data_IF_018082452233
#
_entry.id   IF_018082452233
#
_cell.length_a   1.000
_cell.length_b   1.000
_cell.length_c   1.000
_cell.angle_alpha   90.00
_cell.angle_beta   90.00
_cell.angle_gamma   90.00
#
_symmetry.space_group_name_H-M   'P 1'
#
loop_
_entity.id
_entity.type
_entity.pdbx_description
1 polymer ?
#
# COMPACT_ATOMS: atom_id res chain seq x y z
N UNK A 1 -43.24 -4.55 10.11
CA UNK A 1 -42.74 -2.96 10.12
C UNK A 1 -43.80 -2.25 9.00
N UNK A 2 -44.17 -1.10 9.27
CA UNK A 2 -44.90 -0.75 8.55
C UNK A 2 -44.46 -0.03 7.08
N UNK A 3 -45.16 0.40 6.32
CA UNK A 3 -44.64 1.20 4.91
C UNK A 3 -44.10 2.18 5.37
N UNK A 4 -44.75 3.32 6.60
CA UNK A 4 -44.33 4.54 6.55
C UNK A 4 -42.67 4.17 7.56
N UNK A 5 -42.35 3.33 8.22
CA UNK A 5 -41.03 3.40 9.17
C UNK A 5 -39.86 2.32 7.89
N UNK A 6 -40.33 2.15 6.67
CA UNK A 6 -39.48 1.47 5.61
C UNK A 6 -38.63 2.84 4.90
N UNK A 7 -39.66 3.77 4.71
CA UNK A 7 -39.44 5.10 3.89
C UNK A 7 -38.51 5.79 4.74
N UNK A 8 -38.73 6.25 5.85
CA UNK A 8 -37.77 6.66 6.83
C UNK A 8 -36.47 6.24 6.85
N UNK A 9 -36.21 4.83 6.97
CA UNK A 9 -34.78 4.07 7.03
C UNK A 9 -34.25 4.05 5.82
N UNK A 10 -34.97 4.00 4.76
CA UNK A 10 -34.20 4.37 3.54
C UNK A 10 -33.74 5.86 3.00
N UNK A 11 -34.46 6.97 3.46
CA UNK A 11 -33.78 8.15 3.42
C UNK A 11 -32.47 8.20 4.65
N UNK A 12 -32.57 8.18 5.59
CA UNK A 12 -31.33 7.50 6.41
C UNK A 12 -30.46 7.51 5.98
N UNK A 13 -30.43 6.16 5.19
CA UNK A 13 -29.27 5.54 4.35
C UNK A 13 -28.76 6.45 3.65
N UNK A 14 -29.23 6.89 2.37
CA UNK A 14 -29.05 7.66 1.41
C UNK A 14 -28.49 9.31 2.08
N UNK A 15 -28.72 9.85 3.18
CA UNK A 15 -27.91 11.00 3.16
C UNK A 15 -26.77 10.63 4.11
N UNK A 16 -26.76 9.01 4.46
CA UNK A 16 -24.97 8.48 5.24
C UNK A 16 -24.41 8.56 3.95
N UNK A 17 -24.75 8.01 2.97
CA UNK A 17 -24.09 7.84 1.45
C UNK A 17 -23.80 9.05 1.26
N UNK A 18 -24.63 10.45 0.96
CA UNK A 18 -24.21 11.11 0.32
C UNK A 18 -22.85 12.28 0.83
N UNK A 19 -23.39 12.02 2.70
CA UNK A 19 -22.41 12.73 3.11
C UNK A 19 -20.76 11.68 3.55
N UNK A 20 -20.84 10.64 3.33
CA UNK A 20 -19.88 9.84 2.76
C UNK A 20 -18.88 10.25 1.36
N UNK A 21 -19.73 10.63 0.56
CA UNK A 21 -19.43 10.63 -1.03
C UNK A 21 -19.15 12.55 -1.02
N UNK A 22 -19.66 13.31 -0.49
CA UNK A 22 -18.59 14.81 0.00
C UNK A 22 -17.78 14.60 0.41
N UNK A 23 -17.33 14.07 1.33
CA UNK A 23 -16.02 13.88 2.45
C UNK A 23 -15.06 13.22 1.47
N UNK A 24 -15.30 12.40 0.65
CA UNK A 24 -14.38 11.56 -0.11
C UNK A 24 -13.85 12.33 -1.56
N UNK A 25 -15.29 12.97 -1.73
CA UNK A 25 -14.81 13.71 -3.20
C UNK A 25 -14.09 15.12 -2.48
N UNK A 26 -14.37 15.62 -1.15
CA UNK A 26 -13.78 16.67 -0.86
C UNK A 26 -12.59 16.69 -0.62
N UNK A 27 -11.76 15.61 0.01
CA UNK A 27 -10.31 15.14 0.21
C UNK A 27 -9.29 15.06 -1.43
N UNK A 28 -10.42 14.49 -2.41
CA UNK A 28 -9.58 14.30 -3.42
C UNK A 28 -9.47 15.45 -4.38
N UNK A 29 -10.56 16.39 -4.13
CA UNK A 29 -10.59 17.81 -4.92
C UNK A 29 -9.06 18.39 -4.22
N UNK A 30 -9.58 18.74 -2.99
CA UNK A 30 -8.18 19.31 -2.12
C UNK A 30 -7.00 19.20 -2.15
N UNK A 31 -6.40 18.06 -2.25
CA UNK A 31 -5.55 17.13 -3.61
C UNK A 31 -5.00 17.58 -4.67
N UNK A 32 -6.13 17.90 -5.14
CA UNK A 32 -5.52 18.32 -6.66
C UNK A 32 -4.93 19.94 -7.06
N UNK A 33 -5.33 20.37 -5.50
CA UNK A 33 -5.23 22.11 -6.17
C UNK A 33 -3.38 22.02 -5.94
N UNK A 34 -2.89 20.95 -5.50
CA UNK A 34 -1.39 21.08 -6.19
C UNK A 34 -0.72 19.85 -6.22
N UNK A 35 0.55 20.62 -7.05
CA UNK A 35 1.08 18.79 -7.89
C UNK A 35 1.74 18.25 -6.51
N UNK A 36 1.90 16.54 -6.95
CA UNK A 36 2.42 15.73 -5.85
C UNK A 36 1.26 15.30 -4.50
N UNK A 37 0.53 16.63 -4.25
CA UNK A 37 -0.37 16.11 -3.14
C UNK A 37 -1.30 15.31 -3.68
N UNK A 38 -1.47 14.74 -4.88
CA UNK A 38 -2.04 13.17 -5.09
C UNK A 38 -1.34 12.03 -4.82
N UNK A 39 -0.06 11.90 -4.03
CA UNK A 39 0.92 11.03 -3.50
C UNK A 39 0.73 11.25 -2.02
N UNK A 40 -0.08 11.60 -1.57
CA UNK A 40 -0.33 12.19 0.25
C UNK A 40 -1.41 10.82 0.33
N UNK A 41 -0.83 10.50 1.65
CA UNK A 41 -1.75 9.35 1.91
C UNK A 41 -3.31 9.70 2.19
N UNK A 42 -3.66 10.62 2.72
CA UNK A 42 -5.36 10.95 2.44
C UNK A 42 -6.12 11.24 0.98
N UNK A 43 -5.08 11.80 -0.05
CA UNK A 43 -5.89 11.42 -1.15
C UNK A 43 -5.52 10.03 -1.47
N UNK A 44 -4.48 9.30 -1.24
CA UNK A 44 -4.87 7.93 -1.61
C UNK A 44 -6.22 6.97 -0.91
N UNK A 45 -6.33 7.43 0.37
CA UNK A 45 -7.21 6.50 1.45
C UNK A 45 -8.96 7.36 0.56
N UNK A 46 -8.70 8.70 0.23
CA UNK A 46 -9.99 8.80 -0.48
C UNK A 46 -9.95 8.16 -1.96
N UNK A 47 -9.32 8.24 -2.54
CA UNK A 47 -8.83 7.09 -3.73
C UNK A 47 -9.58 6.04 -3.71
N UNK A 48 -8.74 5.26 -2.55
CA UNK A 48 -9.53 3.54 -2.63
C UNK A 48 -11.34 3.50 -2.36
N UNK A 49 -11.42 4.73 -0.87
CA UNK A 49 -12.72 4.72 -0.76
C UNK A 49 -13.72 5.12 -2.17
N UNK A 50 -13.04 6.00 -2.77
CA UNK A 50 -14.12 6.44 -3.89
C UNK A 50 -14.33 5.19 -4.71
N UNK A 51 -13.02 4.16 -5.21
CA UNK A 51 -13.01 3.03 -6.30
C UNK A 51 -13.59 1.81 -5.99
N UNK A 52 -13.39 1.81 -4.43
CA UNK A 52 -13.61 0.66 -4.25
C UNK A 52 -15.02 0.35 -2.88
N UNK A 53 -15.24 1.89 -2.23
CA UNK A 53 -16.40 1.71 -1.27
C UNK A 53 -17.79 2.34 -1.83
N UNK A 54 -17.53 3.36 -2.39
CA UNK A 54 -18.62 4.28 -3.33
C UNK A 54 -19.37 3.27 -4.17
N UNK A 55 -19.14 2.58 -5.09
CA UNK A 55 -20.37 1.89 -6.06
C UNK A 55 -20.96 0.87 -5.22
N UNK A 56 -20.29 -0.11 -4.20
CA UNK A 56 -21.07 -0.29 -3.18
C UNK A 56 -22.05 -0.28 -2.63
N UNK A 57 -22.11 1.11 -2.46
CA UNK A 57 -23.37 1.30 -1.23
C UNK A 57 -24.72 1.81 -1.94
N UNK A 58 -24.92 2.28 -2.84
CA UNK A 58 -26.38 2.63 -3.55
C UNK A 58 -27.58 1.33 -3.76
N UNK A 59 -26.79 0.01 -3.48
CA UNK A 59 -27.50 -0.88 -3.66
C UNK A 59 -27.83 -1.54 -2.21
N UNK A 60 -26.90 -1.68 -1.60
CA UNK A 60 -26.74 -1.67 0.16
C UNK A 60 -27.88 -0.46 0.75
N UNK A 61 -27.63 0.63 0.24
CA UNK A 61 -28.92 1.91 0.87
C UNK A 61 -30.24 1.04 0.59
N UNK A 62 -30.32 0.31 -0.42
CA UNK A 62 -31.64 0.13 -0.58
C UNK A 62 -32.30 -1.32 0.01
N UNK A 63 -31.11 -1.94 0.68
CA UNK A 63 -31.27 -3.61 0.71
C UNK A 63 -31.92 -4.00 2.14
N UNK A 64 -32.70 -4.31 2.60
CA UNK A 64 -33.97 -4.66 3.63
C UNK A 64 -33.64 -5.75 4.26
N UNK A 65 -32.49 -7.01 3.52
CA UNK A 65 -32.26 -7.73 4.65
C UNK A 65 -30.70 -7.08 5.18
N UNK A 66 -30.23 -6.11 5.78
CA UNK A 66 -29.27 -5.31 6.32
C UNK A 66 -30.19 -5.10 7.51
N UNK A 67 -29.16 -5.54 8.79
CA UNK A 67 -30.10 -5.57 10.06
C UNK A 67 -30.73 -3.84 10.47
N UNK A 68 -30.96 -3.83 11.09
CA UNK A 68 -31.59 -2.12 11.39
C UNK A 68 -30.39 -1.17 12.20
N UNK A 69 -30.39 -0.31 11.29
CA UNK A 69 -29.20 1.17 11.51
C UNK A 69 -27.87 0.18 11.19
N UNK A 70 -27.72 -0.95 10.76
CA UNK A 70 -26.33 -1.45 10.43
C UNK A 70 -25.61 -1.16 9.34
N UNK A 71 -26.32 -0.32 8.73
CA UNK A 71 -25.64 0.65 7.22
C UNK A 71 -25.26 1.71 7.72
N UNK A 72 -26.18 2.62 8.38
CA UNK A 72 -25.72 3.90 8.72
C UNK A 72 -24.68 3.95 9.49
N UNK A 73 -24.75 2.87 10.57
CA UNK A 73 -23.52 2.70 11.50
C UNK A 73 -22.13 2.55 10.75
N UNK A 74 -21.88 1.47 9.66
CA UNK A 74 -21.29 1.45 8.74
C UNK A 74 -20.55 2.30 8.13
N UNK A 75 -21.03 3.18 7.68
CA UNK A 75 -20.78 4.64 6.78
C UNK A 75 -20.85 5.50 7.34
N UNK A 76 -21.26 5.84 9.01
CA UNK A 76 -20.44 6.73 9.54
C UNK A 76 -19.23 6.33 10.49
N UNK A 77 -18.97 5.52 10.34
CA UNK A 77 -17.74 4.92 10.99
C UNK A 77 -16.56 4.96 9.96
N UNK A 78 -17.55 4.10 8.43
CA UNK A 78 -16.19 4.99 7.45
C UNK A 78 -15.65 6.24 7.51
N UNK A 79 -16.63 7.11 7.39
CA UNK A 79 -16.33 8.30 7.27
C UNK A 79 -15.57 8.70 8.63
N UNK A 80 -16.17 8.22 9.85
CA UNK A 80 -14.67 8.81 11.21
C UNK A 80 -13.35 8.41 10.60
N UNK A 81 -13.28 6.63 9.81
CA UNK A 81 -12.59 6.66 9.66
C UNK A 81 -11.36 7.86 8.47
N UNK A 82 -11.68 7.84 7.72
CA UNK A 82 -11.30 8.96 6.33
C UNK A 82 -11.09 10.20 7.51
N UNK A 83 -11.98 10.69 8.42
CA UNK A 83 -11.62 12.47 8.69
C UNK A 83 -10.14 11.68 9.98
N UNK A 84 -10.29 10.73 10.79
CA UNK A 84 -8.88 10.96 10.95
C UNK A 84 -7.81 9.70 10.35
N UNK A 85 -7.84 9.70 9.26
CA UNK A 85 -6.62 9.55 7.78
C UNK A 85 -6.33 11.42 8.04
N UNK A 86 -7.10 12.44 7.51
CA UNK A 86 -7.00 13.59 7.08
C UNK A 86 -6.35 13.97 8.95
N UNK A 87 -6.65 13.42 10.02
CA UNK A 87 -6.23 14.25 10.94
C UNK A 87 -5.53 14.09 11.42
N UNK A 88 -4.68 12.88 11.46
CA UNK A 88 -3.50 12.17 11.98
C UNK A 88 -2.30 12.10 10.64
N UNK A 89 -2.84 12.90 9.21
CA UNK A 89 -1.69 13.65 8.79
C UNK A 89 -1.65 15.20 8.81
N UNK A 90 -2.67 15.60 9.10
CA UNK A 90 -2.07 16.87 9.60
C UNK A 90 -1.52 17.25 11.47
N UNK A 91 -2.13 16.13 11.68
CA UNK A 91 -1.45 16.49 13.44
C UNK A 91 0.35 15.92 13.35
N UNK A 92 0.88 15.41 12.23
CA UNK A 92 2.26 15.52 12.00
C UNK A 92 2.89 16.37 11.94
N UNK A 93 3.80 17.05 12.46
CA UNK A 93 4.82 18.17 12.07
C UNK A 93 5.94 17.97 12.04
N UNK A 94 6.88 16.90 12.67
CA UNK A 94 7.77 16.81 12.11
C UNK A 94 8.13 15.54 11.55
N UNK A 95 9.24 15.61 10.58
CA UNK A 95 9.93 14.55 9.56
C UNK A 95 10.03 13.21 10.81
N UNK A 96 10.12 11.90 9.95
CA UNK A 96 10.60 10.81 10.83
C UNK A 96 11.95 10.93 10.51
N UNK A 97 12.98 11.00 11.88
CA UNK A 97 14.37 10.78 11.90
C UNK A 97 14.88 9.58 11.62
N UNK A 98 13.88 8.64 10.26
CA UNK A 98 14.37 7.58 10.05
C UNK A 98 16.08 7.95 10.09
N UNK A 99 17.22 7.05 10.40
CA UNK A 99 18.54 7.59 10.80
C UNK A 99 18.84 8.00 9.48
N UNK A 100 19.65 9.35 9.31
CA UNK A 100 19.91 10.26 8.25
C UNK A 100 21.42 9.58 7.73
N UNK A 101 20.82 8.77 6.72
CA UNK A 101 21.65 7.74 6.35
C UNK A 101 22.22 8.23 4.95
N UNK A 102 23.33 8.24 4.77
CA UNK A 102 23.55 8.42 3.13
C UNK A 102 24.28 7.06 2.75
N UNK A 103 23.65 7.10 1.00
CA UNK A 103 24.01 5.14 0.43
C UNK A 103 24.64 5.30 -0.19
N UNK A 104 25.86 4.35 -0.70
CA UNK A 104 26.39 3.89 -1.27
C UNK A 104 25.79 3.36 -2.49
N UNK A 105 26.31 4.68 -3.79
CA UNK A 105 24.73 3.96 -4.63
C UNK A 105 25.11 2.79 -5.70
N UNK A 106 26.59 2.41 -5.42
CA UNK A 106 26.75 1.12 -6.02
C UNK A 106 26.34 -0.03 -5.38
N UNK A 107 26.60 -0.22 -3.74
CA UNK A 107 26.04 -1.29 -2.83
C UNK A 107 24.97 -1.08 -3.06
N UNK A 108 23.54 -0.09 -2.87
CA UNK A 108 22.46 0.29 -2.93
C UNK A 108 22.03 -0.63 -4.30
N UNK A 109 22.61 -0.31 -5.83
CA UNK A 109 22.40 -1.74 -6.94
C UNK A 109 22.71 -2.78 -6.72
N UNK A 110 23.86 -3.28 -6.06
CA UNK A 110 24.35 -4.11 -5.87
C UNK A 110 23.30 -5.12 -4.85
N UNK A 111 22.63 -4.70 -3.76
CA UNK A 111 21.73 -5.12 -2.70
C UNK A 111 20.61 -4.71 -3.56
N UNK A 112 20.07 -4.19 -4.64
CA UNK A 112 19.02 -4.06 -5.75
C UNK A 112 18.87 -5.38 -6.51
N UNK A 113 19.98 -5.53 -7.27
CA UNK A 113 19.97 -6.93 -8.17
C UNK A 113 20.51 -7.98 -7.67
N UNK A 114 20.39 -8.24 -5.67
CA UNK A 114 20.65 -9.83 -4.98
C UNK A 114 19.34 -10.02 -4.61
N UNK A 115 18.52 -8.71 -3.93
CA UNK A 115 17.09 -8.82 -3.79
C UNK A 115 16.57 -9.52 -4.68
N UNK A 116 16.15 -8.39 -6.04
CA UNK A 116 15.72 -9.52 -7.19
C UNK A 116 16.03 -10.49 -7.91
N UNK A 117 17.28 -11.13 -8.10
CA UNK A 117 17.64 -12.31 -7.95
C UNK A 117 16.92 -13.27 -7.32
N UNK A 118 17.20 -13.23 -5.87
CA UNK A 118 16.74 -14.00 -5.12
C UNK A 118 15.25 -14.06 -4.93
N UNK A 119 14.42 -12.99 -5.15
CA UNK A 119 13.04 -12.53 -5.16
C UNK A 119 12.18 -13.62 -6.53
N UNK A 120 13.37 -12.62 -7.64
CA UNK A 120 12.82 -13.63 -9.05
C UNK A 120 13.00 -15.09 -9.25
N UNK A 121 14.22 -16.10 -8.56
CA UNK A 121 13.92 -17.58 -8.28
C UNK A 121 12.62 -18.21 -7.77
N UNK A 122 12.59 -17.40 -6.25
CA UNK A 122 11.30 -17.82 -5.70
C UNK A 122 10.19 -17.77 -6.12
N UNK A 123 9.63 -16.53 -6.88
CA UNK A 123 8.83 -16.64 -8.39
C UNK A 123 8.54 -17.34 -9.13
N UNK A 124 10.10 -17.84 -9.65
CA UNK A 124 9.96 -18.54 -10.67
C UNK A 124 9.64 -20.05 -10.17
N UNK A 125 9.72 -20.16 -8.82
CA UNK A 125 9.60 -21.57 -8.30
C UNK A 125 8.09 -21.54 -7.93
N UNK A 126 7.26 -20.79 -7.67
CA UNK A 126 6.07 -20.23 -7.60
C UNK A 126 5.04 -20.77 -8.76
N UNK A 127 5.73 -20.06 -9.41
CA UNK A 127 5.25 -20.26 -11.02
C UNK A 127 5.10 -21.41 -11.51
N UNK A 128 5.97 -22.41 -11.22
CA UNK A 128 5.73 -23.97 -11.24
C UNK A 128 5.07 -24.79 -10.32
N UNK A 129 4.32 -24.31 -9.58
CA UNK A 129 3.56 -25.36 -8.64
C UNK A 129 2.22 -25.26 -9.54
N UNK A 130 1.48 -26.35 -9.35
CA UNK A 130 0.02 -26.53 -9.82
C UNK A 130 -0.39 -25.53 -9.27
N UNK A 131 -1.87 -25.02 -10.48
CA UNK A 131 -2.26 -23.61 -10.25
C UNK A 131 -3.80 -23.60 -9.35
N UNK A 132 -4.05 -25.01 -8.94
CA UNK A 132 -5.14 -25.70 -8.03
C UNK A 132 -4.24 -25.02 -6.60
N UNK A 133 -3.22 -25.00 -6.47
CA UNK A 133 -2.78 -25.11 -5.08
C UNK A 133 -2.33 -23.58 -4.28
N UNK A 134 -1.97 -22.99 -5.82
CA UNK A 134 -1.98 -21.08 -5.95
C UNK A 134 -2.87 -19.93 -5.75
N UNK A 135 -3.88 -20.51 -6.42
CA UNK A 135 -5.02 -19.58 -6.99
C UNK A 135 -6.42 -20.39 -5.95
N UNK A 136 -6.70 -19.30 -4.90
CA UNK A 136 -8.32 -19.61 -4.79
C UNK A 136 -8.40 -20.21 -3.17
N UNK A 137 -7.40 -21.15 -2.85
CA UNK A 137 -7.27 -21.91 -1.27
C UNK A 137 -6.29 -20.95 -0.48
N UNK A 138 -6.80 -21.65 0.79
CA UNK A 138 -6.33 -20.91 1.72
C UNK A 138 -4.33 -21.23 1.56
N UNK A 139 -3.43 -21.24 1.62
CA UNK A 139 -2.34 -21.09 0.95
C UNK A 139 -1.35 -22.06 2.09
N UNK A 140 -1.10 -22.96 2.08
CA UNK A 140 0.12 -23.52 3.39
C UNK A 140 0.87 -24.38 2.85
N UNK A 141 2.24 -24.14 3.80
CA UNK A 141 3.14 -25.28 4.01
C UNK A 141 4.51 -24.52 2.52
N UNK A 142 4.65 -24.87 1.27
CA UNK A 142 5.86 -24.73 0.83
C UNK A 142 5.34 -23.39 -0.01
N UNK A 143 4.26 -23.21 -0.45
CA UNK A 143 4.12 -22.10 -1.20
C UNK A 143 3.74 -20.71 -0.52
N UNK A 144 3.75 -20.47 0.32
CA UNK A 144 3.96 -19.88 1.73
C UNK A 144 5.10 -19.33 1.43
N UNK A 145 6.28 -19.89 2.20
CA UNK A 145 7.44 -19.65 2.03
C UNK A 145 8.05 -19.13 0.45
N UNK A 146 7.77 -19.55 -0.89
CA UNK A 146 7.58 -19.02 -2.15
C UNK A 146 7.00 -17.39 -2.15
N UNK A 147 6.28 -17.54 -1.71
CA UNK A 147 5.56 -16.13 -1.57
C UNK A 147 6.50 -15.21 -1.11
N UNK A 148 6.78 -15.42 0.50
CA UNK A 148 7.20 -14.77 1.23
C UNK A 148 8.71 -14.16 0.46
N UNK A 149 9.59 -15.04 0.25
CA UNK A 149 10.58 -14.59 -0.51
C UNK A 149 10.54 -13.85 -1.76
N UNK A 150 9.96 -14.14 -2.42
CA UNK A 150 9.17 -13.60 -3.81
C UNK A 150 8.95 -11.85 -3.54
N UNK A 151 8.86 -11.85 -2.37
CA UNK A 151 8.70 -9.88 -1.90
C UNK A 151 9.56 -9.63 -2.32
N UNK A 152 10.67 -10.21 -2.33
CA UNK A 152 12.14 -9.03 -2.26
C UNK A 152 12.08 -8.72 -3.67
N UNK A 153 11.71 -9.57 -5.08
CA UNK A 153 11.47 -8.60 -5.90
C UNK A 153 10.87 -7.54 -6.12
N UNK A 154 9.90 -7.49 -5.58
CA UNK A 154 9.18 -5.88 -5.13
C UNK A 154 10.09 -4.58 -4.35
N UNK A 155 11.06 -5.28 -3.64
CA UNK A 155 12.14 -4.78 -2.88
C UNK A 155 13.04 -4.17 -4.15
N UNK A 156 13.80 -5.66 -4.99
CA UNK A 156 14.69 -4.93 -5.44
C UNK A 156 14.13 -3.94 -6.48
N UNK A 157 13.56 -4.26 -7.14
CA UNK A 157 12.77 -3.25 -7.84
C UNK A 157 12.59 -1.93 -7.62
N UNK A 158 11.84 -1.69 -6.26
CA UNK A 158 12.09 -0.41 -5.69
C UNK A 158 13.00 -0.11 -5.42
N UNK A 159 14.25 -0.67 -4.65
CA UNK A 159 15.42 -0.14 -5.01
C UNK A 159 16.25 0.32 -6.24
N UNK A 160 16.08 -0.58 -7.24
CA UNK A 160 16.34 -0.51 -8.51
C UNK A 160 15.96 1.10 -9.11
N UNK A 161 14.80 1.62 -9.05
CA UNK A 161 14.04 2.51 -9.78
C UNK A 161 14.42 3.71 -8.72
N UNK A 162 14.50 3.71 -7.34
CA UNK A 162 15.28 4.60 -6.98
C UNK A 162 16.57 5.41 -7.25
N UNK A 163 17.91 3.97 -7.59
CA UNK A 163 18.90 4.43 -8.42
C UNK A 163 18.19 4.52 -9.54
N UNK A 164 18.02 4.19 -10.53
CA UNK A 164 17.55 4.61 -12.19
C UNK A 164 16.77 6.11 -12.17
N UNK A 165 15.88 6.71 -11.18
CA UNK A 165 15.67 7.77 -11.41
C UNK A 165 16.81 9.03 -10.60
N UNK A 166 16.98 8.40 -9.99
CA UNK A 166 18.60 9.48 -9.40
C UNK A 166 19.52 9.69 -10.75
N UNK A 167 20.35 8.43 -10.91
CA UNK A 167 21.65 8.35 -12.11
C UNK A 167 21.72 7.18 -12.71
N UNK A 168 20.94 7.45 -14.04
CA UNK A 168 20.56 6.45 -14.61
C UNK A 168 22.15 5.50 -15.16
N UNK A 169 22.22 4.56 -14.92
CA UNK A 169 23.16 3.62 -15.45
C UNK A 169 22.00 1.97 -16.15
N UNK A 170 23.79 1.42 -16.72
CA UNK A 170 23.10 0.37 -17.45
C UNK A 170 22.54 -0.91 -16.44
N UNK A 171 23.24 -0.94 -15.41
CA UNK A 171 22.81 -2.04 -14.41
C UNK A 171 21.74 -1.53 -13.78
N UNK A 172 21.21 -0.71 -13.43
CA UNK A 172 19.85 0.01 -13.05
C UNK A 172 18.80 -0.36 -14.02
N UNK A 173 18.71 0.04 -15.14
CA UNK A 173 18.10 -0.15 -16.37
C UNK A 173 17.81 -1.85 -16.55
N UNK A 174 18.99 -2.79 -16.19
CA UNK A 174 18.68 -4.06 -16.48
C UNK A 174 18.04 -4.83 -15.07
N UNK A 175 18.27 -4.27 -14.35
CA UNK A 175 17.73 -4.50 -12.70
C UNK A 175 16.00 -4.38 -12.80
N UNK A 176 15.80 -3.08 -13.35
CA UNK A 176 14.20 -2.39 -13.61
C UNK A 176 14.19 -3.15 -14.39
N UNK A 177 14.26 -3.45 -15.51
CA UNK A 177 13.59 -3.94 -16.69
C UNK A 177 13.31 -5.61 -16.18
N UNK A 178 14.31 -6.41 -15.64
CA UNK A 178 14.03 -7.63 -15.64
C UNK A 178 12.79 -7.89 -14.29
N UNK A 179 13.45 -6.74 -13.36
CA UNK A 179 12.45 -6.89 -12.46
C UNK A 179 11.02 -6.63 -13.11
N UNK A 180 11.08 -5.18 -13.80
CA UNK A 180 9.32 -5.09 -14.03
C UNK A 180 8.50 -6.35 -15.30
N UNK A 181 9.45 -7.31 -15.80
CA UNK A 181 9.13 -8.06 -16.39
C UNK A 181 8.51 -9.34 -16.04
N UNK A 182 9.00 -9.93 -14.66
CA UNK A 182 8.22 -10.61 -13.88
C UNK A 182 7.42 -9.93 -13.11
N UNK A 183 7.44 -9.14 -12.21
CA UNK A 183 6.49 -8.70 -12.08
C UNK A 183 5.18 -8.03 -12.55
N UNK A 184 5.27 -7.30 -14.12
CA UNK A 184 4.21 -7.62 -14.94
C UNK A 184 3.43 -8.98 -15.37
N UNK A 185 4.30 -10.01 -15.62
CA UNK A 185 3.57 -11.44 -15.59
C UNK A 185 3.39 -11.48 -14.22
N UNK A 186 3.24 -11.32 -12.93
CA UNK A 186 2.78 -11.59 -11.87
C UNK A 186 1.06 -11.10 -12.01
N UNK A 187 1.00 -9.66 -12.32
CA UNK A 187 0.01 -8.88 -12.36
C UNK A 187 -0.86 -9.98 -13.07
N UNK A 188 -0.34 -9.86 -14.71
CA UNK A 188 -1.34 -10.34 -16.19
C UNK A 188 -1.96 -12.15 -15.51
N UNK A 189 -0.65 -12.58 -14.57
CA UNK A 189 -1.67 -13.97 -14.06
C UNK A 189 -2.17 -14.16 -12.51
N UNK A 190 -2.26 -13.09 -11.82
CA UNK A 190 -2.67 -13.34 -10.47
C UNK A 190 -3.49 -12.44 -10.53
N UNK A 191 -4.02 -11.99 -11.98
CA UNK A 191 -5.38 -10.44 -11.61
C UNK A 191 -5.64 -9.80 -10.96
N UNK A 192 -4.65 -9.41 -9.48
CA UNK A 192 -4.36 -8.61 -8.49
C UNK A 192 -4.52 -7.46 -8.66
N UNK A 193 -5.61 -6.68 -8.40
CA UNK A 193 -5.46 -5.03 -8.43
C UNK A 193 -4.34 -4.41 -7.80
N UNK A 194 -4.09 -4.99 -6.44
CA UNK A 194 -2.92 -4.46 -5.31
C UNK A 194 -1.71 -4.50 -6.14
N UNK A 195 -1.39 -5.42 -6.57
CA UNK A 195 0.50 -5.33 -7.02
C UNK A 195 0.54 -4.43 -8.08
N UNK A 196 -0.84 -4.47 -9.47
CA UNK A 196 -1.14 -3.14 -10.33
C UNK A 196 -1.03 -1.96 -9.96
N UNK A 197 -1.59 -1.62 -9.16
CA UNK A 197 -1.34 -0.01 -7.76
C UNK A 197 0.17 -0.38 -7.75
N UNK A 198 0.74 -1.36 -6.68
CA UNK A 198 2.06 -1.21 -6.02
C UNK A 198 3.09 -0.64 -7.30
N UNK A 199 3.03 -1.38 -8.16
CA UNK A 199 4.19 -1.43 -9.56
C UNK A 199 3.60 0.36 -9.73
N UNK A 200 2.73 1.00 -10.36
CA UNK A 200 2.22 2.06 -10.97
C UNK A 200 2.29 3.45 -9.85
N UNK A 201 2.42 2.92 -8.44
CA UNK A 201 2.86 3.84 -7.73
C UNK A 201 4.41 3.95 -7.20
N UNK A 202 5.11 2.57 -7.06
CA UNK A 202 6.88 2.20 -7.16
C UNK A 202 6.89 3.31 -8.27
N UNK A 203 6.68 3.58 -9.68
CA UNK A 203 7.46 4.49 -10.48
C UNK A 203 6.92 5.75 -10.61
N UNK A 204 5.56 6.07 -10.12
CA UNK A 204 5.44 7.41 -9.96
C UNK A 204 5.74 8.02 -9.16
N UNK A 205 6.17 7.14 -7.80
CA UNK A 205 6.70 7.97 -6.53
C UNK A 205 8.14 7.92 -6.95
N UNK A 206 8.72 7.44 -7.50
CA UNK A 206 10.22 7.21 -7.89
C UNK A 206 10.77 8.52 -8.56
N UNK A 207 9.97 8.58 -9.45
CA UNK A 207 9.70 9.79 -10.26
C UNK A 207 9.33 11.25 -9.97
N UNK A 208 8.81 11.14 -8.79
CA UNK A 208 8.00 12.63 -8.06
C UNK A 208 9.25 12.97 -6.64
N UNK A 209 9.66 11.87 -6.26
CA UNK A 209 10.74 12.05 -5.56
C UNK A 209 11.82 12.96 -5.85
N UNK A 210 12.57 12.03 -6.95
CA UNK A 210 13.99 12.60 -7.83
C UNK A 210 13.35 13.55 -8.80
N UNK A 211 12.62 13.69 -9.56
CA UNK A 211 11.92 14.54 -10.59
C UNK A 211 11.51 15.85 -10.40
N UNK A 212 10.94 15.68 -9.50
CA UNK A 212 9.20 15.89 -9.26
C UNK A 212 8.34 15.93 -9.95
N UNK A 213 8.14 15.24 -10.51
CA UNK A 213 7.81 15.14 -11.41
C UNK A 213 6.19 14.20 -11.00
N UNK A 214 5.36 15.16 -10.91
CA UNK A 214 3.98 14.83 -11.01
C UNK A 214 2.73 14.49 -11.78
N UNK A 215 2.00 13.52 -11.48
CA UNK A 215 1.62 13.10 -12.90
C UNK A 215 0.38 13.56 -12.47
N UNK A 216 0.05 13.96 -14.03
CA UNK A 216 -1.11 15.00 -14.35
C UNK A 216 -2.67 15.02 -13.76
N UNK A 217 -2.88 15.84 -13.26
CA UNK A 217 -4.09 15.25 -12.65
C UNK A 217 -5.65 15.07 -13.59
N UNK A 218 -5.64 15.01 -14.75
CA UNK A 218 -6.32 14.54 -15.63
C UNK A 218 -6.28 13.07 -15.68
N UNK A 219 -4.84 12.23 -15.80
CA UNK A 219 -4.25 11.07 -15.78
C UNK A 219 -5.21 10.11 -14.62
N UNK A 220 -4.82 11.08 -13.63
CA UNK A 220 -5.16 10.42 -11.86
C UNK A 220 -6.69 10.51 -11.83
N UNK A 221 -7.06 11.61 -12.20
CA UNK A 221 -8.83 11.44 -12.79
C UNK A 221 -9.80 10.05 -13.69
N UNK A 222 -9.01 10.49 -14.44
CA UNK A 222 -9.18 9.43 -15.82
C UNK A 222 -9.10 7.55 -15.24
N UNK A 223 -7.80 7.65 -14.46
CA UNK A 223 -6.86 6.24 -13.85
C UNK A 223 -7.95 5.94 -12.41
N UNK A 224 -8.40 7.01 -12.21
CA UNK A 224 -9.77 6.45 -10.80
C UNK A 224 -10.80 6.44 -11.46
N UNK A 225 -11.60 6.87 -12.48
CA UNK A 225 -12.53 6.80 -12.75
C UNK A 225 -12.65 5.06 -14.04
N UNK A 226 -11.41 5.09 -14.46
CA UNK A 226 -11.24 3.96 -15.15
C UNK A 226 -10.78 2.70 -13.97
N UNK A 227 -10.43 2.86 -13.22
CA UNK A 227 -9.80 2.07 -12.32
C UNK A 227 -11.02 1.71 -11.24
N UNK A 228 -12.25 2.43 -11.33
CA UNK A 228 -13.54 1.91 -10.68
C UNK A 228 -14.18 1.03 -10.99
N UNK A 229 -14.53 1.70 -12.82
CA UNK A 229 -15.18 0.76 -13.70
C UNK A 229 -14.47 -0.75 -13.78
N UNK A 230 -12.97 -0.79 -13.99
CA UNK A 230 -12.54 -2.16 -14.35
C UNK A 230 -12.62 -2.87 -13.21
N UNK A 231 -12.66 -2.20 -11.44
CA UNK A 231 -13.02 -3.14 -10.38
C UNK A 231 -13.99 -4.03 -10.71
N UNK A 232 -14.78 -3.67 -11.11
CA UNK A 232 -16.19 -4.67 -11.02
C UNK A 232 -15.88 -5.96 -11.41
N UNK A 233 -14.99 -5.70 -12.77
CA UNK A 233 -14.64 -7.14 -13.50
C UNK A 233 -13.44 -7.42 -13.35
N UNK A 234 -13.08 -7.45 -12.08
CA UNK A 234 -12.06 -8.21 -11.73
C UNK A 234 -12.30 -9.61 -11.10
N UNK A 235 -14.08 -10.38 -11.06
CA UNK A 235 -14.18 -11.22 -10.82
C UNK A 235 -14.16 -12.96 -12.08
N UNK A 236 -14.59 -11.72 -13.05
CA UNK A 236 -14.71 -12.25 -14.45
C UNK A 236 -12.86 -12.14 -15.47
N UNK A 237 -12.16 -11.68 -14.85
CA UNK A 237 -10.64 -11.58 -15.72
C UNK A 237 -9.76 -12.60 -14.58
N UNK A 238 -10.04 -12.77 -13.31
CA UNK A 238 -9.88 -13.90 -12.56
C UNK A 238 -10.05 -15.40 -13.12
N UNK A 239 -11.38 -15.68 -13.42
CA UNK A 239 -12.14 -16.62 -13.83
C UNK A 239 -11.01 -17.25 -15.05
N UNK A 240 -11.55 -16.38 -16.07
CA UNK A 240 -10.55 -16.29 -17.41
C UNK A 240 -9.30 -16.89 -17.27
N UNK A 241 -8.42 -16.05 -16.39
CA UNK A 241 -7.17 -16.31 -16.29
C UNK A 241 -6.77 -17.85 -15.40
N UNK A 242 -8.04 -18.61 -14.69
CA UNK A 242 -7.74 -19.94 -13.83
C UNK A 242 -8.34 -20.54 -15.06
N UNK A 243 -8.75 -20.64 -15.95
CA UNK A 243 -9.73 -21.74 -16.70
C UNK A 243 -8.50 -21.70 -18.19
N UNK A 244 -8.61 -20.41 -18.52
CA UNK A 244 -7.36 -20.29 -19.93
C UNK A 244 -5.82 -20.51 -19.62
N UNK A 245 -5.61 -19.33 -18.40
CA UNK A 245 -4.08 -18.92 -18.38
C UNK A 245 -3.94 -17.51 -18.88
N UNK A 246 -3.26 -17.36 -19.65
CA UNK A 246 -3.20 -15.81 -20.30
C UNK A 246 -4.56 -15.90 -21.18
N UNK A 247 -5.18 -14.71 -20.85
CA UNK A 247 -6.16 -14.48 -21.62
C UNK A 247 -6.13 -13.69 -22.80
N UNK A 248 -6.68 -14.63 -23.67
CA UNK A 248 -6.70 -14.16 -25.10
C UNK A 248 -7.64 -12.99 -25.37
N UNK A 249 -7.13 -11.60 -26.38
CA UNK A 249 -7.94 -10.34 -26.69
C UNK A 249 -9.24 -10.60 -26.67
N UNK A 250 -9.80 -11.83 -27.36
CA UNK A 250 -10.85 -12.16 -27.80
C UNK A 250 -11.74 -12.47 -26.47
N UNK A 251 -11.16 -13.25 -25.63
CA UNK A 251 -11.54 -13.72 -24.51
C UNK A 251 -11.75 -12.19 -23.62
N UNK A 252 -11.13 -11.43 -23.38
CA UNK A 252 -10.81 -9.88 -22.57
C UNK A 252 -12.28 -9.32 -23.12
N UNK A 253 -12.30 -8.78 -24.42
CA UNK A 253 -13.19 -8.50 -25.21
C UNK A 253 -14.60 -8.81 -24.60
N UNK A 254 -14.53 -9.82 -24.30
CA UNK A 254 -16.49 -10.22 -23.57
C UNK A 254 -16.76 -10.50 -22.23
N UNK A 255 -15.68 -9.37 -21.50
CA UNK A 255 -15.93 -8.91 -19.69
C UNK A 255 -16.90 -7.74 -20.23
N UNK A 256 -17.73 -7.60 -20.09
CA UNK A 256 -18.68 -6.14 -20.14
C UNK A 256 -18.69 -5.68 -18.70
N UNK A 257 -17.97 -4.37 -18.74
CA UNK A 257 -17.09 -3.79 -17.70
C UNK A 257 -18.28 -3.15 -17.41
N UNK A 258 -19.61 -2.85 -18.08
CA UNK A 258 -20.53 -1.76 -17.74
C UNK A 258 -21.50 -2.58 -17.05
N UNK A 259 -21.93 -3.84 -17.61
CA UNK A 259 -23.14 -4.52 -16.99
C UNK A 259 -22.55 -5.02 -15.79
N UNK A 260 -21.27 -4.82 -15.42
CA UNK A 260 -20.88 -5.83 -14.29
C UNK A 260 -20.46 -4.42 -13.46
N UNK A 261 -20.50 -3.19 -13.47
CA UNK A 261 -20.54 -1.91 -12.48
C UNK A 261 -21.97 -1.80 -12.15
N UNK A 262 -22.62 -1.60 -13.30
CA UNK A 262 -24.00 -1.55 -13.31
C UNK A 262 -24.60 -2.50 -12.09
N UNK A 263 -24.30 -4.09 -11.86
CA UNK A 263 -24.62 -4.70 -11.31
C UNK A 263 -24.03 -4.79 -9.45
N UNK A 264 -22.94 -4.08 -9.25
CA UNK A 264 -22.42 -3.55 -8.41
C UNK A 264 -23.47 -2.25 -7.41
N UNK A 265 -23.80 -1.97 -8.80
CA UNK A 265 -24.48 -0.55 -8.15
C UNK A 265 -25.67 -0.98 -7.47
N UNK A 266 -26.60 -2.10 -8.18
CA UNK A 266 -27.92 -2.18 -7.68
C UNK A 266 -27.56 -3.32 -6.92
N UNK A 267 -26.86 -4.14 -6.95
CA UNK A 267 -26.91 -5.38 -5.97
C UNK A 267 -25.84 -4.79 -4.34
N UNK A 268 -25.12 -4.02 -4.77
CA UNK A 268 -23.87 -3.55 -3.40
C UNK A 268 -22.85 -4.39 -3.77
N UNK A 269 -21.63 -4.46 -3.47
CA UNK A 269 -20.39 -5.58 -3.29
C UNK A 269 -20.53 -6.16 -2.21
N UNK A 270 -20.40 -7.50 -2.25
CA UNK A 270 -19.66 -8.42 -1.12
C UNK A 270 -19.03 -8.11 0.44
N UNK A 271 -17.87 -7.51 -0.24
CA UNK A 271 -17.18 -6.29 0.76
C UNK A 271 -18.04 -5.02 1.66
N UNK A 272 -18.53 -4.56 0.93
CA UNK A 272 -19.09 -3.71 1.76
C UNK A 272 -20.33 -4.34 2.62
N UNK A 273 -21.47 -5.38 1.96
CA UNK A 273 -22.50 -6.37 2.80
C UNK A 273 -21.66 -6.65 4.04
N UNK A 274 -20.50 -7.46 3.62
CA UNK A 274 -19.59 -8.18 4.79
C UNK A 274 -19.39 -7.09 6.29
N UNK A 275 -19.01 -6.21 5.65
CA UNK A 275 -18.53 -4.93 6.76
C UNK A 275 -19.86 -4.14 7.18
N UNK A 276 -20.89 -4.37 6.66
CA UNK A 276 -22.32 -3.89 7.17
C UNK A 276 -23.36 -4.81 8.28
N UNK A 277 -22.89 -6.57 8.25
CA UNK A 277 -23.31 -7.07 8.71
C UNK A 277 -22.31 -7.38 10.28
N UNK A 278 -20.91 -7.29 10.10
CA UNK A 278 -19.93 -7.41 11.01
C UNK A 278 -19.74 -6.74 11.58
N UNK A 279 -19.86 -5.10 11.41
CA UNK A 279 -20.44 -3.74 12.39
C UNK A 279 -21.49 -4.04 13.17
N UNK A 280 -22.57 -4.57 12.51
CA UNK A 280 -24.06 -4.48 13.33
C UNK A 280 -23.71 -6.01 14.32
N UNK A 281 -23.18 -7.09 13.78
CA UNK A 281 -22.48 -7.79 15.22
C UNK A 281 -22.27 -7.94 16.00
N UNK A 282 -20.75 -7.22 15.83
CA UNK A 282 -19.96 -6.64 16.98
C UNK A 282 -20.62 -5.33 17.48
N UNK A 283 -21.51 -4.77 17.27
CA UNK A 283 -22.03 -3.60 18.48
C UNK A 283 -23.31 -4.98 18.90
N UNK A 284 -24.17 -5.55 18.80
CA UNK A 284 -24.29 -6.39 19.00
C UNK A 284 -23.85 -7.22 20.33
N UNK A 285 -23.20 -7.88 19.92
CA UNK A 285 -22.11 -8.84 20.99
C UNK A 285 -21.30 -7.98 21.85
N UNK A 286 -20.89 -6.83 21.11
CA UNK A 286 -19.78 -6.40 21.73
C UNK A 286 -18.40 -6.88 22.39
N UNK A 287 -18.35 -8.47 21.30
CA UNK A 287 -17.38 -9.12 21.57
C UNK A 287 -15.81 -8.83 20.83
N UNK A 288 -15.50 -7.77 21.44
CA UNK A 288 -14.27 -6.99 20.38
C UNK A 288 -12.82 -8.10 20.71
N UNK A 289 -11.83 -8.04 19.51
CA UNK A 289 -10.76 -8.63 19.62
C UNK A 289 -9.49 -7.87 20.43
N UNK A 290 -9.57 -6.74 20.98
CA UNK A 290 -8.60 -5.80 21.16
C UNK A 290 -7.45 -6.02 20.38
N UNK A 291 -7.26 -6.40 19.39
CA UNK A 291 -6.13 -6.70 18.54
C UNK A 291 -5.57 -7.90 18.60
N UNK A 292 -6.22 -8.78 19.16
CA UNK A 292 -5.65 -10.33 19.31
C UNK A 292 -5.22 -11.07 17.36
N UNK A 293 -6.19 -10.21 16.98
CA UNK A 293 -6.10 -10.72 15.37
C UNK A 293 -4.88 -10.24 14.70
N UNK A 294 -4.43 -9.14 14.76
CA UNK A 294 -3.60 -8.67 14.68
C UNK A 294 -2.15 -9.18 15.19
N UNK A 295 -2.03 -9.80 16.00
CA UNK A 295 -0.88 -10.46 16.76
C UNK A 295 -0.36 -11.59 16.42
N UNK A 296 -2.19 -12.67 16.18
CA UNK A 296 -2.03 -13.95 15.80
C UNK A 296 -1.60 -14.08 14.27
N UNK A 297 -2.21 -12.92 13.79
CA UNK A 297 -1.73 -13.04 11.81
C UNK A 297 -0.42 -12.73 11.72
N UNK A 298 0.41 -11.78 12.32
CA UNK A 298 1.93 -11.38 12.60
C UNK A 298 2.44 -12.63 12.99
N UNK A 299 2.20 -13.83 14.40
CA UNK A 299 2.37 -14.72 14.42
C UNK A 299 2.60 -15.76 13.49
N UNK A 300 1.22 -15.86 12.95
CA UNK A 300 1.37 -16.61 11.58
C UNK A 300 1.78 -16.46 10.85
N UNK A 301 2.23 -15.63 10.16
CA UNK A 301 2.95 -14.62 9.19
C UNK A 301 4.48 -15.02 8.87
N UNK A 302 5.30 -14.67 10.25
CA UNK A 302 6.58 -14.51 10.22
C UNK A 302 7.11 -15.28 11.22
N UNK A 303 6.56 -16.19 11.98
CA UNK A 303 7.07 -16.98 13.02
C UNK A 303 6.51 -18.82 12.51
N UNK A 304 8.02 -19.07 11.63
CA UNK A 304 7.88 -20.65 10.69
C UNK A 304 7.79 -21.83 11.81
N UNK A 305 6.49 -22.66 11.93
CA UNK A 305 6.66 -23.15 12.66
C UNK A 305 7.54 -24.27 12.36
N UNK A 306 8.13 -24.49 10.89
CA UNK A 306 9.32 -25.61 10.36
C UNK A 306 10.47 -25.30 11.51
N UNK A 307 10.52 -23.86 11.88
CA UNK A 307 11.99 -23.75 12.60
C UNK A 307 11.98 -24.00 14.04
N UNK A 308 10.49 -23.03 14.26
CA UNK A 308 10.65 -23.32 15.73
C UNK A 308 9.69 -24.21 16.38
N UNK A 309 9.11 -25.34 15.98
CA UNK A 309 7.98 -26.23 16.04
C UNK A 309 6.72 -25.86 15.76
N UNK A 310 5.69 -26.60 16.23
CA UNK A 310 4.32 -26.15 15.97
C UNK A 310 3.89 -25.78 17.21
N UNK A 311 4.10 -26.75 18.24
CA UNK A 311 3.95 -26.24 19.54
C UNK A 311 4.06 -24.66 19.72
N UNK A 312 5.21 -24.51 19.82
CA UNK A 312 5.98 -23.04 20.07
C UNK A 312 5.00 -21.87 19.74
N UNK A 313 4.96 -22.02 18.26
CA UNK A 313 3.98 -21.46 17.29
C UNK A 313 2.61 -21.10 18.15
N UNK A 314 2.08 -22.42 18.09
CA UNK A 314 0.59 -22.26 18.63
C UNK A 314 0.40 -21.57 20.02
N UNK A 315 1.40 -21.85 20.66
CA UNK A 315 1.64 -21.00 22.15
C UNK A 315 2.45 -19.60 22.08
N UNK A 316 2.31 -18.76 20.89
CA UNK A 316 2.84 -17.17 20.97
C UNK A 316 1.15 -16.95 20.16
N UNK A 317 0.28 -17.87 19.33
CA UNK A 317 -1.01 -17.60 19.20
C UNK A 317 -1.96 -17.87 20.41
N UNK A 318 -3.12 -16.83 20.28
CA UNK A 318 -4.02 -16.52 21.38
C UNK A 318 -5.42 -17.32 21.08
N UNK A 319 -6.06 -17.95 21.61
CA UNK A 319 -7.51 -18.85 21.19
C UNK A 319 -8.19 -17.71 21.36
N UNK A 320 -9.31 -18.23 20.34
CA UNK A 320 -10.24 -16.74 19.67
C UNK A 320 -11.42 -17.32 19.63
N UNK A 321 -12.69 -17.24 19.89
CA UNK A 321 -13.64 -17.78 19.78
C UNK A 321 -14.17 -17.37 18.06
N UNK A 322 -15.19 -17.78 17.51
CA UNK A 322 -15.44 -17.76 16.32
C UNK A 322 -16.26 -16.33 15.99
N UNK A 323 -16.01 -15.48 14.97
CA UNK A 323 -15.57 -13.98 14.66
C UNK A 323 -16.99 -14.02 14.07
N UNK A 324 -17.75 -14.52 13.30
CA UNK A 324 -19.00 -14.62 12.48
C UNK A 324 -20.16 -15.26 13.35
N UNK A 325 -21.41 -14.25 13.44
CA UNK A 325 -22.40 -14.63 13.42
C UNK A 325 -22.87 -16.11 12.86
N UNK A 326 -23.55 -16.90 13.56
CA UNK A 326 -23.74 -18.50 13.60
C UNK A 326 -24.74 -18.68 12.11
N UNK A 327 -25.18 -17.45 11.10
CA UNK A 327 -26.09 -16.84 10.95
C UNK A 327 -25.22 -16.04 9.64
N UNK A 328 -24.25 -16.03 9.89
CA UNK A 328 -23.44 -15.36 8.39
C UNK A 328 -22.41 -16.26 7.65
N UNK A 329 -22.09 -16.58 6.53
CA UNK A 329 -20.99 -17.58 5.65
C UNK A 329 -20.84 -16.26 4.77
N UNK A 330 -19.66 -15.47 4.99
CA UNK A 330 -18.87 -14.71 4.55
C UNK A 330 -18.73 -15.54 2.66
N UNK A 331 -19.26 -14.97 1.38
CA UNK A 331 -18.67 -15.56 0.42
C UNK A 331 -17.42 -15.70 -0.24
N UNK A 332 -17.30 -17.01 -0.46
CA UNK A 332 -15.67 -17.26 -0.95
C UNK A 332 -15.05 -16.20 -1.45
N UNK A 333 -13.87 -15.99 -0.99
CA UNK A 333 -13.21 -15.07 -2.17
C UNK A 333 -13.05 -13.32 -1.66
N UNK A 334 -14.43 -12.69 -0.70
CA UNK A 334 -14.93 -11.63 -0.38
C UNK A 334 -13.68 -11.61 0.66
N UNK A 335 -13.56 -9.75 0.90
CA UNK A 335 -12.65 -9.37 2.21
C UNK A 335 -13.13 -8.90 2.58
N UNK A 336 -12.43 -8.91 3.80
CA UNK A 336 -13.06 -8.10 5.26
C UNK A 336 -12.14 -6.57 4.72
N UNK A 337 -12.93 -5.79 5.10
CA UNK A 337 -12.58 -4.42 5.16
C UNK A 337 -11.85 -4.09 6.22
N UNK A 338 -11.03 -2.60 6.49
CA UNK A 338 -10.09 -2.14 7.25
C UNK A 338 -11.81 -1.73 8.69
N UNK A 339 -12.06 -1.36 7.81
CA UNK A 339 -13.48 -0.90 8.67
C UNK A 339 -14.41 -1.27 9.61
N UNK A 340 -13.96 -2.65 9.11
CA UNK A 340 -15.06 -3.78 9.67
C UNK A 340 -14.38 -4.42 11.11
N UNK A 341 -12.79 -4.84 10.43
CA UNK A 341 -11.85 -5.10 11.16
C UNK A 341 -11.28 -4.44 12.44
N UNK A 342 -11.27 -2.92 12.45
CA UNK A 342 -10.85 -2.00 13.08
C UNK A 342 -12.33 -1.49 14.63
N UNK A 343 -13.33 -2.02 13.84
CA UNK A 343 -14.85 -1.67 14.55
C UNK A 343 -14.50 -2.76 15.45
N UNK A 344 -14.26 -4.42 14.96
CA UNK A 344 -14.13 -5.40 15.97
C UNK A 344 -13.16 -5.45 17.01
N UNK A 345 -12.18 -4.57 16.66
CA UNK A 345 -10.92 -4.81 17.34
C UNK A 345 -11.24 -3.92 18.98
N UNK A 346 -11.91 -2.25 18.64
CA UNK A 346 -12.15 -1.23 19.54
C UNK A 346 -12.94 -0.23 19.48
N UNK A 347 -14.17 -0.78 18.75
CA UNK A 347 -15.41 -0.10 18.14
C UNK A 347 -15.44 1.16 18.08
N UNK A 348 -15.94 2.52 17.75
CA UNK A 348 -15.69 3.33 17.24
C UNK A 348 -13.70 4.16 17.94
N UNK A 349 -13.72 3.43 18.66
CA UNK A 349 -12.04 3.77 18.99
C UNK A 349 -11.12 3.20 17.97
N UNK A 350 -11.98 2.43 17.18
CA UNK A 350 -11.17 1.64 16.02
C UNK A 350 -10.60 2.26 15.27
N UNK A 351 -10.94 3.64 14.61
CA UNK A 351 -10.94 5.00 14.10
C UNK A 351 -9.39 5.03 14.94
N UNK A 352 -8.57 5.35 15.76
CA UNK A 352 -7.86 5.39 15.98
C UNK A 352 -6.67 4.65 15.04
N UNK A 353 -6.57 3.84 14.64
CA UNK A 353 -5.99 2.86 13.82
C UNK A 353 -5.49 3.50 12.62
N UNK A 354 -6.81 4.25 11.76
CA UNK A 354 -6.42 5.22 10.76
C UNK A 354 -5.54 6.36 10.91
N UNK A 355 -5.82 7.13 12.63
CA UNK A 355 -4.97 8.23 12.40
C UNK A 355 -3.35 8.09 12.76
N UNK A 356 -3.38 6.88 13.29
CA UNK A 356 -2.12 6.44 13.70
C UNK A 356 -1.24 6.04 12.44
N UNK A 357 -1.61 5.34 11.16
CA UNK A 357 -0.98 5.14 10.33
C UNK A 357 -1.10 6.58 9.16
N UNK A 358 -2.12 6.99 9.39
CA UNK A 358 -1.87 8.59 8.46
C UNK A 358 -0.71 9.62 9.71
N UNK A 359 -0.91 9.07 10.45
CA UNK A 359 0.50 9.96 11.20
C UNK A 359 1.72 9.46 11.20
N UNK A 360 1.87 8.29 11.20
CA UNK A 360 3.23 7.68 10.59
C UNK A 360 3.65 7.56 9.09
N UNK A 361 2.57 8.12 7.91
CA UNK A 361 2.94 8.23 6.72
C UNK A 361 3.36 9.65 6.73
N UNK A 362 2.80 10.19 7.15
CA UNK A 362 3.12 11.88 6.99
C UNK A 362 4.74 11.85 7.61
N UNK A 363 4.68 11.48 8.71
CA UNK A 363 6.21 11.30 9.05
C UNK A 363 7.16 10.98 8.29
N UNK A 364 7.28 9.60 7.40
CA UNK A 364 8.13 9.12 6.69
C UNK A 364 7.76 9.87 5.43
N UNK A 365 6.77 10.54 4.99
CA UNK A 365 6.45 11.21 3.39
C UNK A 365 7.35 12.97 3.63
N UNK A 366 7.04 13.23 4.96
CA UNK A 366 8.09 14.85 5.07
C UNK A 366 9.32 14.67 5.09
N UNK A 367 9.97 13.25 5.33
CA UNK A 367 11.01 12.85 5.58
C UNK A 367 12.07 12.52 4.11
N UNK A 368 11.10 11.95 3.20
CA UNK A 368 11.05 11.73 2.24
C UNK A 368 11.50 12.62 1.04
N UNK A 369 10.43 13.88 1.08
CA UNK A 369 10.35 14.67 0.72
C UNK A 369 11.59 15.87 0.93
N UNK A 370 11.88 15.99 2.29
CA UNK A 370 13.35 16.55 2.94
C UNK A 370 14.69 15.84 1.91
N UNK A 371 14.19 14.95 1.86
CA UNK A 371 15.48 13.91 0.48
C UNK A 371 16.03 12.90 1.48
N UNK A 372 15.68 12.34 2.26
CA UNK A 372 15.78 11.59 2.94
C UNK A 372 15.87 9.96 1.79
N UNK A 373 17.09 9.61 1.66
CA UNK A 373 16.35 8.26 0.88
C UNK A 373 16.12 7.03 1.45
N UNK A 374 16.32 6.94 2.65
CA UNK A 374 15.89 5.91 3.70
C UNK A 374 14.32 6.13 3.69
N UNK A 375 14.01 6.81 3.94
CA UNK A 375 12.67 7.64 3.78
C UNK A 375 11.50 7.40 2.39
N UNK A 376 12.51 7.64 1.71
CA UNK A 376 12.18 7.52 0.26
C UNK A 376 11.46 6.18 -0.18
N UNK A 377 12.56 5.31 0.32
CA UNK A 377 12.23 3.91 0.13
C UNK A 377 11.03 2.96 0.89
N UNK A 378 11.04 3.43 1.99
CA UNK A 378 10.21 3.33 2.91
C UNK A 378 9.12 3.98 2.39
N UNK A 379 8.54 5.23 1.96
CA UNK A 379 6.87 5.25 1.55
C UNK A 379 6.87 4.34 0.80
N UNK A 380 7.54 4.53 -0.62
CA UNK A 380 7.74 4.09 -2.14
C UNK A 380 7.06 2.30 -1.15
N UNK A 381 7.42 1.69 -0.68
CA UNK A 381 7.05 0.23 -0.16
C UNK A 381 5.85 0.55 1.01
N UNK A 382 5.15 1.50 1.45
CA UNK A 382 4.79 1.21 2.20
C UNK A 382 2.92 2.11 1.83
N UNK A 383 3.11 2.31 1.14
CA UNK A 383 2.12 3.60 0.24
C UNK A 383 0.76 2.43 0.32
N UNK A 384 1.04 1.96 -0.46
CA UNK A 384 -0.08 0.38 -0.92
C UNK A 384 -0.24 -0.08 0.20
N UNK A 385 0.13 -0.82 1.04
CA UNK A 385 0.06 -1.44 1.89
C UNK A 385 -0.61 -0.65 2.97
N UNK A 386 -0.91 0.77 3.14
CA UNK A 386 -1.03 1.99 3.94
C UNK A 386 -2.75 1.92 3.36
N UNK A 387 -2.96 1.80 1.66
CA UNK A 387 -3.94 2.14 1.48
C UNK A 387 -5.16 0.74 1.44
N UNK A 388 -4.08 -0.68 1.32
CA UNK A 388 -4.88 -1.53 1.64
C UNK A 388 -5.26 -1.82 3.19
N UNK A 389 -4.95 -0.69 4.41
CA UNK A 389 -6.02 -0.77 5.58
C UNK A 389 -7.38 -0.67 5.22
N UNK A 390 -7.69 -0.11 4.33
CA UNK A 390 -9.33 0.52 4.03
C UNK A 390 -9.89 -0.38 3.53
N UNK A 391 -9.38 -1.70 1.98
CA UNK A 391 -9.99 -2.31 1.41
C UNK A 391 -10.12 -3.61 2.08
N UNK A 392 -8.92 -3.78 3.05
CA UNK A 392 -8.70 -5.63 3.55
C UNK A 392 -8.29 -4.71 5.04
N UNK A 393 -7.19 -5.95 5.87
CA UNK A 393 -7.30 -5.83 7.42
C UNK A 393 -5.90 -4.88 7.67
N UNK A 394 -6.16 -3.88 8.56
CA UNK A 394 -5.50 -2.80 9.49
C UNK A 394 -4.18 -3.44 9.32
N UNK A 395 -4.00 -4.69 9.97
CA UNK A 395 -2.74 -5.28 10.05
C UNK A 395 -1.51 -4.78 8.98
N UNK A 396 -2.09 -5.15 7.96
CA UNK A 396 -1.52 -5.49 6.50
C UNK A 396 -0.51 -4.74 6.19
N UNK A 397 -0.09 -2.94 6.65
CA UNK A 397 0.94 -2.21 6.59
C UNK A 397 1.90 -3.01 7.86
N UNK A 398 1.64 -2.84 9.02
CA UNK A 398 1.98 -3.45 10.09
C UNK A 398 3.34 -4.64 9.60
N UNK A 399 2.63 -6.23 8.96
CA UNK A 399 3.25 -6.77 8.41
C UNK A 399 4.15 -6.45 7.26
N UNK A 400 3.75 -5.64 6.44
CA UNK A 400 3.99 -5.15 5.59
C UNK A 400 5.70 -4.17 5.94
N UNK A 401 5.83 -3.64 7.08
CA UNK A 401 6.61 -2.97 8.22
C UNK A 401 7.86 -4.24 8.07
N UNK A 402 6.88 -5.16 9.40
CA UNK A 402 7.84 -6.43 9.67
C UNK A 402 8.60 -6.81 8.25
N UNK A 403 8.26 -7.10 7.02
CA UNK A 403 8.64 -7.88 5.99
C UNK A 403 9.54 -6.94 5.12
N UNK A 404 9.64 -5.88 5.48
CA UNK A 404 10.53 -4.57 5.08
C UNK A 404 11.79 -4.32 5.99
N UNK A 405 11.71 -4.99 7.72
CA UNK A 405 12.82 -4.96 8.23
C UNK A 405 13.26 -5.51 8.02
N UNK A 406 12.94 -6.97 8.00
CA UNK A 406 13.22 -8.99 7.38
C UNK A 406 14.38 -8.43 6.31
N UNK A 407 13.95 -8.23 5.72
CA UNK A 407 14.70 -8.14 4.05
C UNK A 407 15.43 -6.51 3.46
N UNK A 408 14.71 -5.49 3.78
CA UNK A 408 15.07 -3.99 3.11
C UNK A 408 16.62 -3.75 4.12
N UNK A 409 16.22 -3.60 5.80
CA UNK A 409 16.97 -3.21 6.57
C UNK A 409 18.53 -3.81 6.52
N UNK A 410 18.83 -5.52 5.80
CA UNK A 410 20.35 -6.01 5.63
C UNK A 410 20.49 -4.92 5.08
N UNK A 411 20.04 -5.14 4.06
CA UNK A 411 20.37 -4.73 2.36
C UNK A 411 20.76 -3.17 2.67
N UNK A 412 19.73 -2.04 3.27
CA UNK A 412 20.14 -0.57 3.64
C UNK A 412 21.27 -0.41 4.86
N UNK A 413 21.80 -1.34 5.99
CA UNK A 413 22.61 -1.36 6.57
C UNK A 413 24.07 -1.64 5.49
N UNK A 414 24.16 -2.90 4.52
CA UNK A 414 25.16 -3.22 3.86
C UNK A 414 25.38 -1.70 2.75
N UNK A 415 24.17 -0.63 2.14
CA UNK A 415 24.87 -0.03 1.51
C UNK A 415 25.07 1.37 2.43
N UNK A 416 24.70 1.35 3.24
CA UNK A 416 25.18 2.65 4.80
C UNK A 416 26.64 2.92 3.86
N UNK A 417 26.61 4.21 3.89
CA UNK A 417 28.09 5.19 4.14
C UNK A 417 28.61 5.38 5.53
N UNK A 418 29.98 4.44 6.07
CA UNK A 418 30.27 5.01 7.36
C UNK A 418 30.82 6.67 7.41
N UNK A 419 30.65 7.61 8.26
CA UNK A 419 31.08 8.77 8.02
C UNK A 419 32.58 9.13 7.66
N UNK A 420 33.25 8.33 7.94
CA UNK A 420 34.24 8.45 7.68
C UNK A 420 35.07 8.27 6.45
N UNK A 421 34.12 7.88 5.32
CA UNK A 421 34.01 7.58 3.73
C UNK A 421 33.83 9.08 3.01
N UNK A 422 32.63 9.98 3.93
CA UNK A 422 32.36 10.57 3.44
C UNK A 422 33.44 11.84 3.82
N UNK A 423 34.29 11.74 4.64
CA UNK A 423 35.53 12.99 5.13
C UNK A 423 36.82 12.41 3.83
N UNK A 424 36.78 11.28 3.36
CA UNK A 424 37.70 10.83 2.55
C UNK A 424 37.35 11.31 0.78
N UNK A 425 36.48 11.33 0.63
CA UNK A 425 35.84 11.62 -0.66
C UNK A 425 35.67 13.05 -1.13
N UNK A 426 35.90 13.85 0.55
CA UNK A 426 35.44 15.24 0.65
C UNK A 426 37.09 15.65 0.46
N UNK A 427 38.06 14.85 1.31
CA UNK A 427 39.82 15.51 1.30
C UNK A 427 39.94 14.84 -0.64
N UNK A 428 39.56 13.94 -1.08
CA UNK A 428 40.05 13.77 -2.42
C UNK A 428 39.32 14.60 -3.42
N UNK A 429 38.14 15.19 -3.53
CA UNK A 429 37.84 16.03 -4.54
C UNK A 429 38.23 17.52 -3.93
N UNK A 430 38.50 17.78 -3.17
CA UNK A 430 39.31 18.81 -2.59
C UNK A 430 40.80 19.30 -2.40
N UNK A 431 41.76 17.70 -2.96
CA UNK A 431 42.94 17.44 -3.32
C UNK A 431 43.24 18.48 -4.72
N UNK A 432 43.94 19.80 -5.22
CA UNK A 432 43.55 20.50 -6.26
C UNK A 432 44.52 19.90 -7.09
N UNK A 433 44.69 19.10 -7.89
CA UNK A 433 45.96 18.84 -8.83
C UNK A 433 45.97 20.62 -9.44
N UNK A 434 47.33 20.41 -9.40
CA UNK A 434 48.03 21.66 -10.03
C UNK A 434 47.71 23.23 -9.34
N UNK A 435 48.26 23.30 -7.77
CA UNK A 435 49.02 24.24 -7.71
C UNK A 435 50.89 23.81 -7.85
N UNK A 436 51.22 23.82 -8.90
CA UNK A 436 53.30 24.10 -8.99
C UNK A 436 52.82 25.64 -9.01
N UNK A 437 53.53 26.05 -7.76
CA UNK A 437 53.97 27.34 -7.67
C UNK A 437 54.93 27.53 -8.70
N UNK A 438 54.29 28.37 -9.40
CA UNK A 438 55.85 28.93 -10.31
C UNK A 438 56.37 30.09 -9.62
N UNK A 439 57.32 30.07 -9.09
CA UNK A 439 58.17 31.08 -8.38
C UNK A 439 58.85 32.46 -9.57
N UNK A 440 57.91 33.22 -10.10
CA UNK A 440 57.79 34.56 -10.14
C UNK A 440 58.94 35.39 -9.57
N UNK A 441 60.40 35.85 -9.75
CA UNK A 441 60.83 36.98 -8.92
C UNK A 441 60.24 38.46 -9.21
N UNK A 442 59.72 39.27 -9.03
CA UNK A 442 59.90 40.85 -9.23
C UNK A 442 58.65 41.49 -9.23
N UNK A 443 57.85 41.92 -7.67
CA UNK A 443 57.45 43.13 -7.63
C UNK A 443 57.45 43.90 -6.53
N UNK A 444 58.82 44.91 -6.93
CA UNK A 444 58.66 46.26 -5.88
C UNK A 444 57.58 47.21 -5.44
N UNK A 445 57.62 47.13 -3.84
CA UNK A 445 56.00 47.82 -3.22
C UNK A 445 56.28 48.95 -3.71
N UNK A 446 55.24 49.58 -3.74
CA UNK A 446 54.85 51.32 -3.78
C UNK A 446 54.49 51.98 -2.38
N UNK A 447 55.86 52.79 -1.29
CA UNK A 447 55.16 53.56 -0.98
C UNK A 447 54.36 54.06 0.06
N UNK A 448 54.01 53.96 1.00
CA UNK A 448 53.29 55.16 2.05
C UNK A 448 52.97 56.19 1.58
N UNK A 449 52.16 56.87 1.44
CA UNK A 449 51.95 58.26 1.94
C UNK A 449 50.70 58.42 3.15
N UNK A 450 51.23 59.62 4.00
CA UNK A 450 50.25 59.83 5.04
C UNK A 450 49.37 60.92 4.64
N UNK A 451 48.03 61.06 5.45
CA UNK A 451 47.02 62.13 5.73
C UNK A 451 46.21 61.14 6.85
#
# INVERSE_FOLDING_TARGET
MSAYNQAGWQWDNWIWTAILAVITVAMLLSAMTRPGKIYEFPFLAAAITFAFILPQLPGLATDRFLPAGGYAKAIAFTGLCLAMCQMGWWACRRPMRLGDWTFDERRLLIAAGVLSLVGASFYIQLSRLPRDVTVGTTISGLPVVYLFFSRMLTYGLALGLICLARRPSTWAWAIVLGGSLLYLDRIIITGKRGEAMEFLMLVALALWFHRGWAAPRFLMLTGLVAGTLLLGSTHDYRELTRSEGIPDVLSLSQIDIVENFEEILERGGPEMHNAVLRIAATDRSRDFDYGVFHWNMLVYTFVPAQVVGPVLKSALMIEMDQRYDREYDPLLGSTETGMADAFSSFWYFGALKFFLVAFAMRAIYRAAVAGSTGAEIVYLLSVVPAMHTLSHFTQWIVSAWVQLAIFLLPALLYARQRRDDVSRDRMSAVAPKDYQISTQPGLTPPLQIHS
#
